data_IF_026441750440
#
_entry.id   IF_026441750440
#
_cell.length_a   1.000
_cell.length_b   1.000
_cell.length_c   1.000
_cell.angle_alpha   90.00
_cell.angle_beta   90.00
_cell.angle_gamma   90.00
#
_symmetry.space_group_name_H-M   'P 1'
#
loop_
_entity.id
_entity.type
_entity.pdbx_description
1 polymer ?
#
# COMPACT_ATOMS: atom_id res chain seq x y z
N UNK A 1 -6.19 -18.26 -3.27
CA UNK A 1 -6.34 -17.80 -1.97
C UNK A 1 -7.48 -17.81 -1.60
N UNK A 2 -7.84 -18.33 -0.86
CA UNK A 2 -9.21 -18.01 -0.43
C UNK A 2 -9.25 -16.24 0.20
N UNK A 3 -11.06 -15.78 -0.84
CA UNK A 3 -11.22 -14.41 -0.63
C UNK A 3 -11.27 -13.91 0.98
N UNK A 4 -11.71 -14.59 1.86
CA UNK A 4 -11.91 -14.27 3.20
C UNK A 4 -10.20 -14.66 3.91
N UNK A 5 -9.68 -14.91 3.62
CA UNK A 5 -7.84 -14.39 3.96
C UNK A 5 -7.30 -13.27 3.65
N UNK A 6 -7.86 -13.11 2.62
CA UNK A 6 -7.55 -11.53 2.13
C UNK A 6 -8.25 -10.20 2.98
N UNK A 7 -9.13 -10.45 2.65
CA UNK A 7 -10.05 -9.29 3.77
C UNK A 7 -9.87 -9.25 5.06
N UNK A 8 -9.67 -10.54 5.55
CA UNK A 8 -9.54 -10.64 7.39
C UNK A 8 -8.02 -9.98 7.42
N UNK A 9 -6.98 -10.51 6.61
CA UNK A 9 -5.52 -9.45 6.67
C UNK A 9 -5.89 -8.19 6.42
N UNK A 10 -6.25 -7.72 5.65
CA UNK A 10 -6.69 -6.27 5.15
C UNK A 10 -7.26 -5.50 6.22
N UNK A 11 -8.35 -6.62 6.86
CA UNK A 11 -9.25 -5.87 8.27
C UNK A 11 -7.51 -5.92 8.99
N UNK A 12 -7.05 -6.93 9.72
CA UNK A 12 -5.93 -6.69 10.76
C UNK A 12 -4.93 -5.48 10.18
N UNK A 13 -4.35 -5.31 8.70
CA UNK A 13 -3.72 -4.30 8.75
C UNK A 13 -4.16 -2.76 8.86
N UNK A 14 -5.18 -2.73 8.96
CA UNK A 14 -6.19 -1.34 9.34
C UNK A 14 -6.34 -1.45 10.64
N UNK A 15 -6.16 -2.07 11.53
CA UNK A 15 -6.30 -2.47 12.89
C UNK A 15 -4.84 -2.37 13.57
N UNK A 16 -3.95 -2.63 13.04
CA UNK A 16 -2.24 -2.64 13.65
C UNK A 16 -1.18 -2.26 12.33
N UNK A 17 -1.68 -1.25 11.82
CA UNK A 17 -0.85 -0.74 10.86
C UNK A 17 0.64 -0.73 10.93
N UNK A 18 1.08 -1.00 12.36
CA UNK A 18 3.37 -0.64 12.75
C UNK A 18 3.50 -1.89 12.18
N UNK A 19 2.91 -3.51 12.45
CA UNK A 19 3.15 -4.36 11.62
C UNK A 19 3.81 -4.38 10.07
N UNK A 20 5.17 -4.40 9.69
CA UNK A 20 5.49 -3.91 8.53
C UNK A 20 5.28 -5.02 7.90
N UNK A 21 5.37 -6.39 8.49
CA UNK A 21 5.55 -7.77 7.97
C UNK A 21 4.04 -8.30 7.17
N UNK A 22 2.97 -8.00 7.87
CA UNK A 22 1.90 -8.42 7.68
C UNK A 22 1.74 -7.64 5.91
N UNK A 23 1.60 -6.24 5.98
CA UNK A 23 1.86 -5.76 4.68
C UNK A 23 2.65 -6.51 3.75
N UNK A 24 4.24 -7.21 3.98
CA UNK A 24 4.66 -7.92 3.40
C UNK A 24 4.06 -9.16 2.59
N UNK A 25 3.12 -9.71 3.55
CA UNK A 25 2.21 -10.93 3.41
C UNK A 25 1.24 -10.59 2.44
N UNK A 26 0.59 -9.47 2.83
CA UNK A 26 -0.45 -8.72 1.61
C UNK A 26 -0.32 -8.78 0.50
N UNK A 27 0.85 -7.99 0.02
CA UNK A 27 1.76 -7.69 -1.09
C UNK A 27 2.01 -9.19 -1.81
N UNK A 28 2.38 -9.97 -1.71
CA UNK A 28 2.36 -11.42 -1.85
C UNK A 28 0.79 -12.41 -2.00
N UNK A 29 0.04 -11.97 -1.41
CA UNK A 29 -0.98 -12.68 -1.59
C UNK A 29 -1.49 -12.08 -2.77
N UNK A 30 -1.99 -10.70 -3.06
CA UNK A 30 -2.22 -9.94 -4.10
C UNK A 30 -1.02 -10.49 -5.08
N UNK A 31 -0.21 -10.24 -5.31
CA UNK A 31 0.58 -10.59 -6.25
C UNK A 31 0.43 -12.51 -6.95
N UNK A 32 -0.02 -12.89 -5.77
CA UNK A 32 -0.48 -14.55 -6.37
C UNK A 32 -1.73 -14.70 -7.19
N UNK A 33 -2.76 -13.37 -6.57
CA UNK A 33 -3.97 -13.30 -6.97
C UNK A 33 -3.89 -12.49 -8.13
N UNK A 34 -3.29 -12.38 -8.81
CA UNK A 34 -2.98 -11.45 -10.19
C UNK A 34 -3.37 -9.87 -9.93
N UNK A 35 -3.49 -9.33 -8.89
CA UNK A 35 -4.06 -8.24 -8.03
C UNK A 35 -2.77 -7.34 -8.42
N UNK A 36 -1.84 -7.26 -8.87
CA UNK A 36 -0.79 -6.18 -9.23
C UNK A 36 -1.19 -4.88 -8.41
N UNK A 37 -2.21 -4.67 -8.78
CA UNK A 37 -2.52 -3.25 -8.32
C UNK A 37 -2.59 -3.18 -7.02
N UNK A 38 -3.23 -3.78 -6.67
CA UNK A 38 -3.55 -4.05 -4.82
C UNK A 38 -1.79 -4.41 -4.16
N UNK A 39 -1.26 -5.39 -4.65
CA UNK A 39 0.31 -5.87 -4.60
C UNK A 39 1.16 -4.62 -4.17
N UNK A 40 1.28 -3.85 -5.16
CA UNK A 40 1.79 -2.32 -5.22
C UNK A 40 1.35 -1.65 -4.37
N UNK A 41 -0.10 -1.72 -3.67
CA UNK A 41 -0.53 -0.81 -3.16
C UNK A 41 0.38 -1.22 -1.32
N UNK A 42 0.15 -2.04 -1.39
CA UNK A 42 0.40 -3.32 -0.33
C UNK A 42 1.89 -2.67 0.27
N UNK A 43 2.61 -3.06 -0.83
CA UNK A 43 4.16 -2.72 -0.68
C UNK A 43 4.16 -0.77 -0.70
N UNK A 44 3.31 -0.30 -0.92
CA UNK A 44 3.45 1.60 -0.85
C UNK A 44 3.16 1.94 0.62
N UNK A 45 2.31 1.02 1.08
CA UNK A 45 2.12 1.13 2.93
C UNK A 45 2.56 0.13 3.79
N UNK A 46 3.06 -0.28 3.32
CA UNK A 46 4.98 -1.19 3.99
C UNK A 46 5.91 0.06 4.09
N UNK A 47 6.30 0.59 2.91
CA UNK A 47 6.96 1.56 2.75
C UNK A 47 7.25 2.79 3.58
N UNK A 48 5.55 3.49 3.88
CA UNK A 48 5.92 4.50 4.06
C UNK A 48 5.77 4.58 5.64
N UNK A 49 5.35 3.47 6.28
CA UNK A 49 5.44 3.32 7.48
C UNK A 49 6.72 3.08 7.98
N UNK A 50 7.34 2.04 6.81
CA UNK A 50 8.87 1.78 7.16
C UNK A 50 10.08 3.04 7.28
N UNK A 51 9.31 4.46 6.70
CA UNK A 51 10.05 5.42 6.56
C UNK A 51 10.41 5.91 5.08
N UNK A 52 10.34 4.43 4.50
CA UNK A 52 11.33 4.66 3.14
C UNK A 52 10.08 5.13 2.58
N UNK A 53 10.23 6.94 2.05
CA UNK A 53 9.39 7.42 1.53
C UNK A 53 9.56 7.36 -0.19
N UNK A 54 10.77 7.45 -0.39
CA UNK A 54 10.86 7.48 -2.20
C UNK A 54 10.50 5.94 -2.64
N UNK A 55 10.64 4.94 -1.54
CA UNK A 55 9.78 3.51 -2.27
C UNK A 55 8.34 3.84 -2.09
N UNK A 56 7.93 4.28 -0.68
CA UNK A 56 6.39 4.51 -0.67
C UNK A 56 5.79 4.62 -2.09
N UNK A 57 6.28 6.23 -2.64
CA UNK A 57 5.94 6.96 -3.76
C UNK A 57 6.19 6.06 -4.78
N UNK A 58 7.28 5.70 -5.02
CA UNK A 58 7.45 4.37 -5.97
C UNK A 58 6.46 3.43 -6.49
N UNK A 59 5.82 3.00 -5.59
CA UNK A 59 4.84 1.55 -5.36
C UNK A 59 3.48 2.14 -5.25
N UNK A 60 3.45 3.42 -4.78
CA UNK A 60 1.73 3.85 -4.66
C UNK A 60 1.92 4.57 -6.05
N UNK A 61 2.51 5.27 -7.16
CA UNK A 61 2.32 5.26 -8.40
C UNK A 61 2.27 4.28 -9.11
N UNK A 62 2.53 3.09 -9.15
CA UNK A 62 2.43 1.81 -9.68
C UNK A 62 1.00 1.16 -9.32
N UNK A 63 0.37 1.62 -7.96
CA UNK A 63 -0.79 1.08 -7.70
C UNK A 63 -1.73 2.03 -8.79
N UNK A 64 -1.74 3.23 -8.44
CA UNK A 64 -2.57 4.12 -9.37
C UNK A 64 -2.53 3.87 -10.57
N UNK A 65 -1.37 3.60 -11.31
CA UNK A 65 -1.81 3.06 -13.00
C UNK A 65 -2.34 1.90 -13.15
N UNK A 66 -2.26 1.18 -12.27
CA UNK A 66 -2.90 -0.64 -12.12
C UNK A 66 -4.35 -0.76 -11.22
N UNK A 67 -5.05 0.30 -10.41
CA UNK A 67 -5.98 0.75 -9.96
C UNK A 67 -6.93 1.47 -10.66
N UNK A 68 -8.52 0.84 -10.63
CA UNK A 68 -9.64 1.92 -10.79
C UNK A 68 -9.84 3.19 -10.75
N UNK A 69 -9.73 4.31 -11.37
CA UNK A 69 -9.55 5.27 -10.84
C UNK A 69 -10.72 5.49 -9.72
N UNK A 70 -11.08 6.44 -8.83
CA UNK A 70 -11.68 6.63 -8.29
C UNK A 70 -12.17 5.28 -6.66
N UNK A 71 -11.35 4.29 -7.34
CA UNK A 71 -11.51 3.31 -5.74
C UNK A 71 -11.06 3.38 -4.53
N UNK A 72 -11.46 2.63 -3.42
CA UNK A 72 -10.65 2.61 -2.41
C UNK A 72 -9.30 2.56 -2.17
N UNK A 73 -8.70 1.72 -3.15
CA UNK A 73 -7.25 1.17 -3.33
C UNK A 73 -6.53 2.52 -4.14
N UNK A 74 -7.08 2.88 -5.36
CA UNK A 74 -6.64 4.16 -5.67
C UNK A 74 -6.60 5.43 -4.99
N UNK A 75 -7.23 5.78 -3.79
CA UNK A 75 -7.49 6.88 -3.19
C UNK A 75 -6.29 6.87 -1.86
N UNK A 76 -6.39 5.52 -1.28
CA UNK A 76 -5.70 5.23 -0.51
C UNK A 76 -3.63 5.64 -1.14
N UNK A 77 -3.71 5.23 -2.02
CA UNK A 77 -2.28 4.95 -2.98
C UNK A 77 -1.98 6.92 -3.15
N UNK A 78 -3.05 7.69 -3.37
CA UNK A 78 -2.83 9.01 -3.50
C UNK A 78 -2.34 9.94 -2.22
N UNK A 79 -3.06 9.32 -0.93
CA UNK A 79 -2.63 9.40 0.16
C UNK A 79 -1.13 9.31 0.66
N UNK A 80 -0.43 8.58 0.45
CA UNK A 80 0.49 7.95 0.43
C UNK A 80 1.62 8.93 -0.40
N UNK A 81 1.53 9.36 -1.28
CA UNK A 81 2.13 10.07 -2.81
C UNK A 81 1.94 11.30 -2.13
N UNK A 82 0.72 11.41 -1.10
CA UNK A 82 0.94 13.72 -0.78
C UNK A 82 1.69 13.39 0.45
N UNK A 83 1.90 12.26 1.37
CA UNK A 83 2.27 12.20 2.63
C UNK A 83 3.65 11.82 2.14
N UNK A 84 4.33 11.20 1.32
CA UNK A 84 5.85 11.20 1.00
C UNK A 84 6.10 12.21 0.15
N UNK A 85 5.45 13.26 -0.34
CA UNK A 85 5.60 14.14 -0.98
C UNK A 85 6.58 15.86 0.08
N UNK A 86 5.10 15.54 1.41
CA UNK A 86 4.40 16.92 2.42
C UNK A 86 5.85 16.77 3.58
N UNK A 87 6.46 15.78 3.35
CA UNK A 87 6.99 15.02 4.27
C UNK A 87 8.81 15.43 4.36
N UNK A 88 8.83 15.80 2.61
CA UNK A 88 10.39 16.27 2.39
C UNK A 88 10.28 17.73 2.18
N UNK A 89 8.91 18.57 2.69
CA UNK A 89 8.99 19.75 2.99
C UNK A 89 9.56 20.67 4.12
N UNK A 90 9.58 19.76 5.05
CA UNK A 90 9.64 20.07 6.70
C UNK A 90 10.92 19.86 7.26
N UNK A 91 12.21 19.45 6.10
CA UNK A 91 13.51 19.26 6.57
C UNK A 91 14.49 20.09 5.67
N UNK A 92 13.80 21.01 5.36
CA UNK A 92 14.81 22.37 4.41
C UNK A 92 14.81 23.63 5.32
#
# INVERSE_FOLDING_TARGET
YNAAALENLEWAMRQDPEILIGWHQLAIAYARNDQNGMASLASAERYSRAGARQEAVLHAKRALHNLPEGSPGWLRAQDIIETGKSNRKQRG
#
